data_IF_492249401321
#
_entry.id   IF_492249401321
#
_cell.length_a   1.000
_cell.length_b   1.000
_cell.length_c   1.000
_cell.angle_alpha   90.00
_cell.angle_beta   90.00
_cell.angle_gamma   90.00
#
_symmetry.space_group_name_H-M   'P 1'
#
loop_
_entity.id
_entity.type
_entity.pdbx_description
1 polymer ?
#
# COMPACT_ATOMS: atom_id res chain seq x y z
N UNK A 1 -0.09 42.34 -20.92
CA UNK A 1 -1.18 41.33 -21.13
C UNK A 1 -1.11 40.21 -19.93
N UNK A 2 -1.71 40.31 -18.33
CA UNK A 2 -1.37 39.19 -17.71
C UNK A 2 -2.30 38.11 -18.33
N UNK A 3 -1.85 36.49 -18.44
CA UNK A 3 -1.95 35.29 -19.00
C UNK A 3 -3.27 34.83 -17.45
N UNK A 4 -4.77 34.72 -18.45
CA UNK A 4 -5.58 34.31 -17.38
C UNK A 4 -5.65 32.87 -17.43
N UNK A 5 -4.92 32.27 -16.08
CA UNK A 5 -4.53 31.09 -15.63
C UNK A 5 -5.36 30.87 -14.39
N UNK A 6 -6.24 30.60 -13.72
CA UNK A 6 -6.99 30.59 -12.72
C UNK A 6 -6.40 28.96 -11.64
N UNK A 7 -6.57 29.00 -10.62
CA UNK A 7 -7.01 28.64 -9.51
C UNK A 7 -6.77 28.77 -8.71
N UNK A 8 -7.74 28.72 -6.94
CA UNK A 8 -7.37 29.13 -5.98
C UNK A 8 -6.60 28.30 -5.17
N UNK A 9 -5.66 29.02 -4.51
CA UNK A 9 -4.56 27.67 -3.44
C UNK A 9 -5.29 27.89 -2.44
N UNK A 10 -5.90 26.92 -1.96
CA UNK A 10 -5.95 26.42 -0.26
C UNK A 10 -4.44 25.96 0.18
N UNK A 11 -4.59 26.13 1.38
CA UNK A 11 -3.80 25.96 2.35
C UNK A 11 -3.41 24.50 2.18
N UNK A 12 -3.93 23.50 1.17
CA UNK A 12 -3.64 22.20 1.25
C UNK A 12 -2.05 21.54 0.33
N UNK A 13 -0.86 22.61 0.50
CA UNK A 13 -0.03 22.16 0.19
C UNK A 13 1.26 21.94 1.22
N UNK A 14 1.70 21.41 1.52
CA UNK A 14 2.70 20.82 2.55
C UNK A 14 3.64 20.36 2.02
N UNK A 15 4.84 20.01 3.30
CA UNK A 15 5.80 19.76 2.54
C UNK A 15 6.27 18.50 2.48
N UNK A 16 5.84 18.07 2.81
CA UNK A 16 5.90 16.24 3.38
C UNK A 16 4.76 16.37 3.76
N UNK A 17 4.44 14.46 2.95
CA UNK A 17 3.00 13.51 3.72
C UNK A 17 2.60 13.43 5.13
N UNK A 18 3.60 13.31 5.67
CA UNK A 18 3.94 13.17 7.19
C UNK A 18 2.97 14.63 8.08
N UNK A 19 3.57 15.68 7.26
CA UNK A 19 2.56 16.78 7.51
C UNK A 19 1.64 17.39 6.93
N UNK A 20 1.06 16.69 6.03
CA UNK A 20 -0.42 16.62 5.54
C UNK A 20 -1.41 16.01 6.11
N UNK A 21 -0.91 14.60 6.49
CA UNK A 21 -1.53 14.03 7.21
C UNK A 21 -2.17 14.11 9.02
N UNK A 22 -0.70 14.67 9.30
CA UNK A 22 -1.04 15.62 10.77
C UNK A 22 -2.12 16.43 10.72
N UNK A 23 -1.97 17.44 9.67
CA UNK A 23 -3.05 18.32 9.61
C UNK A 23 -4.33 18.26 9.08
N UNK A 24 -4.56 17.34 8.51
CA UNK A 24 -5.43 16.96 7.50
C UNK A 24 -6.41 15.71 8.07
N UNK A 25 -6.04 14.98 8.41
CA UNK A 25 -6.46 13.18 9.02
C UNK A 25 -6.15 13.57 10.97
N UNK A 26 -7.11 12.94 11.46
CA UNK A 26 -7.17 12.22 13.22
C UNK A 26 -5.90 11.47 12.87
N UNK A 27 -5.34 11.42 14.49
CA UNK A 27 -4.23 10.58 14.93
C UNK A 27 -5.09 9.18 14.53
N UNK A 28 -6.00 8.87 14.44
CA UNK A 28 -6.19 6.96 14.17
C UNK A 28 -6.52 6.67 12.57
N UNK A 29 -6.50 8.04 12.06
CA UNK A 29 -6.02 7.40 10.48
C UNK A 29 -4.84 8.12 9.79
N UNK A 30 -3.56 8.36 10.59
CA UNK A 30 -2.30 8.85 9.91
C UNK A 30 -1.78 7.12 9.83
N UNK A 31 -2.00 6.98 8.25
CA UNK A 31 -1.54 5.85 7.61
C UNK A 31 -0.05 6.37 7.26
N UNK A 32 0.72 6.63 7.90
CA UNK A 32 2.34 6.99 7.65
C UNK A 32 3.35 5.82 6.49
N UNK A 33 2.91 4.95 7.29
CA UNK A 33 3.42 3.26 7.09
C UNK A 33 2.80 3.06 5.33
N UNK A 34 1.84 3.23 5.18
CA UNK A 34 1.26 2.60 3.58
C UNK A 34 2.04 3.84 2.44
N UNK A 35 2.56 5.25 2.61
CA UNK A 35 2.86 5.99 1.59
C UNK A 35 4.79 5.91 1.41
N UNK A 36 5.01 5.47 2.55
CA UNK A 36 6.62 5.10 2.87
C UNK A 36 6.72 3.60 1.35
N UNK A 37 7.77 4.00 0.92
CA UNK A 37 8.18 3.22 -0.38
C UNK A 37 8.85 2.02 0.71
N UNK A 38 8.51 1.01 -0.03
CA UNK A 38 8.96 -0.26 0.48
C UNK A 38 10.22 -0.81 0.22
N UNK A 39 10.85 -0.74 1.57
CA UNK A 39 12.27 -1.60 1.19
C UNK A 39 12.11 -3.46 1.23
N UNK A 40 12.98 -3.49 0.35
CA UNK A 40 13.34 -5.16 0.50
C UNK A 40 14.80 -5.74 1.27
N UNK A 41 14.46 -6.44 2.13
CA UNK A 41 16.15 -6.92 2.59
C UNK A 41 15.86 -8.32 2.99
N UNK A 42 16.80 -8.72 3.72
CA UNK A 42 16.86 -10.12 4.51
C UNK A 42 15.55 -10.06 5.22
N UNK A 43 15.17 -11.56 5.36
CA UNK A 43 14.17 -11.69 6.63
C UNK A 43 14.87 -12.23 7.93
N UNK A 44 14.69 -10.96 8.55
CA UNK A 44 15.86 -11.25 9.95
C UNK A 44 15.06 -11.64 11.28
N UNK A 45 13.25 -11.79 11.33
CA UNK A 45 12.32 -12.63 12.40
C UNK A 45 11.05 -13.28 11.63
N UNK A 46 10.39 -13.64 12.11
CA UNK A 46 9.27 -14.61 12.00
C UNK A 46 8.27 -13.55 12.96
N UNK A 47 7.11 -13.64 12.81
CA UNK A 47 6.34 -14.03 11.29
C UNK A 47 7.24 -13.04 10.29
N UNK A 48 7.60 -13.81 8.89
CA UNK A 48 8.17 -12.69 7.86
C UNK A 48 6.83 -12.30 7.22
N UNK A 49 7.20 -10.93 7.20
CA UNK A 49 6.72 -9.36 6.47
C UNK A 49 6.99 -10.21 5.25
N UNK A 50 6.27 -10.59 4.42
CA UNK A 50 6.00 -10.50 2.89
C UNK A 50 5.03 -9.36 1.96
N UNK A 51 4.05 -8.90 3.06
CA UNK A 51 3.81 -8.08 1.99
C UNK A 51 3.96 -6.72 2.86
N UNK A 52 3.64 -5.72 1.77
CA UNK A 52 3.61 -4.09 1.77
C UNK A 52 2.41 -3.22 0.48
N UNK A 53 2.61 -2.38 1.11
CA UNK A 53 1.51 -1.60 0.37
C UNK A 53 2.30 -0.69 -1.16
N UNK A 54 1.74 -1.15 -2.21
CA UNK A 54 1.92 -0.45 -3.38
C UNK A 54 1.16 0.28 -3.32
N UNK A 55 1.23 1.98 -3.29
CA UNK A 55 1.21 3.44 -3.41
C UNK A 55 0.70 3.53 -4.85
N UNK A 56 1.12 3.22 -5.72
CA UNK A 56 0.91 3.17 -7.56
C UNK A 56 -0.60 2.50 -7.87
N UNK A 57 -0.84 0.94 -7.22
CA UNK A 57 -1.57 0.48 -7.56
C UNK A 57 -2.47 0.70 -6.41
N UNK A 58 -2.32 1.15 -5.38
CA UNK A 58 -3.22 1.40 -4.22
C UNK A 58 -3.59 -0.04 -3.59
N UNK A 59 -2.87 -1.01 -3.98
CA UNK A 59 -2.65 -2.28 -3.49
C UNK A 59 -1.54 -2.79 -2.56
N UNK A 60 -2.30 -3.79 -1.50
CA UNK A 60 -1.24 -5.29 -1.01
C UNK A 60 -0.43 -5.70 -1.91
N UNK A 61 0.59 -5.89 -2.06
CA UNK A 61 1.23 -6.51 -2.83
C UNK A 61 1.70 -8.11 -2.03
N UNK A 62 2.37 -9.03 -2.66
CA UNK A 62 3.18 -9.94 -1.83
C UNK A 62 3.91 -10.03 -2.60
N UNK A 63 5.07 -9.99 -1.49
CA UNK A 63 6.93 -10.55 -2.41
C UNK A 63 6.89 -11.99 -2.41
N UNK A 64 7.48 -12.18 -3.63
CA UNK A 64 7.39 -13.69 -4.38
C UNK A 64 9.05 -13.83 -4.25
N UNK A 65 9.90 -13.16 -3.23
CA UNK A 65 10.97 -13.59 -3.62
C UNK A 65 11.58 -13.82 -2.35
N UNK A 66 12.81 -14.53 -1.88
CA UNK A 66 12.90 -14.94 -0.56
C UNK A 66 13.23 -13.41 0.23
N UNK A 67 13.58 -12.47 0.01
CA UNK A 67 13.51 -10.87 0.73
C UNK A 67 12.05 -10.77 1.29
N UNK A 68 12.26 -10.04 2.48
CA UNK A 68 10.77 -9.22 3.09
C UNK A 68 10.74 -7.84 3.39
N UNK A 69 9.63 -7.66 3.31
CA UNK A 69 9.78 -5.60 3.27
C UNK A 69 9.90 -5.10 4.91
N UNK A 70 10.88 -4.92 4.76
CA UNK A 70 11.67 -3.84 6.04
C UNK A 70 11.18 -2.14 6.09
N UNK A 71 10.87 -2.01 7.56
CA UNK A 71 10.72 -0.81 7.68
C UNK A 71 8.88 -0.20 8.01
N UNK A 72 8.41 0.71 8.00
CA UNK A 72 6.98 0.84 8.18
C UNK A 72 5.99 0.51 7.33
N UNK A 73 6.32 0.52 5.61
CA UNK A 73 5.48 -0.19 5.11
C UNK A 73 5.83 -1.57 4.66
N UNK A 74 5.58 -2.56 6.39
CA UNK A 74 6.08 -4.00 6.21
C UNK A 74 4.98 -4.80 7.07
N UNK A 75 4.53 -5.47 6.55
CA UNK A 75 3.02 -6.41 7.12
C UNK A 75 3.37 -7.56 6.61
N UNK A 76 2.83 -8.70 7.62
CA UNK A 76 3.08 -10.22 7.58
C UNK A 76 1.67 -10.94 6.65
N UNK A 77 0.72 -10.40 6.57
CA UNK A 77 -0.05 -10.76 5.88
C UNK A 77 -0.70 -9.67 5.04
N UNK A 78 -1.32 -9.80 3.97
CA UNK A 78 -2.66 -9.51 2.88
C UNK A 78 -3.78 -8.98 4.11
N UNK A 79 -4.60 -8.88 4.83
CA UNK A 79 -5.23 -8.80 5.74
C UNK A 79 -4.70 -7.39 6.54
N UNK A 80 -3.74 -7.83 6.77
CA UNK A 80 -3.16 -6.61 7.70
C UNK A 80 -2.63 -5.71 6.86
N UNK A 81 -1.76 -5.69 5.87
CA UNK A 81 -1.87 -4.63 5.20
C UNK A 81 -2.84 -3.87 4.73
N UNK A 82 -4.12 -4.69 4.20
CA UNK A 82 -5.11 -3.82 3.76
C UNK A 82 -6.23 -3.21 4.85
N UNK A 83 -6.00 -3.75 6.35
CA UNK A 83 -6.80 -2.92 7.04
C UNK A 83 -5.59 -1.34 7.63
N UNK A 84 -4.92 -2.11 7.30
CA UNK A 84 -3.90 -0.90 7.86
C UNK A 84 -3.79 0.13 6.79
N UNK A 85 -3.84 -0.59 5.39
CA UNK A 85 -3.31 0.99 4.15
C UNK A 85 -4.61 1.54 3.47
N UNK A 86 -5.99 0.47 3.40
CA UNK A 86 -7.15 0.42 2.95
C UNK A 86 -8.45 0.81 3.77
N UNK A 87 -9.37 0.86 3.12
CA UNK A 87 -10.45 0.97 3.75
C UNK A 87 -11.39 -0.32 3.01
N UNK A 88 -10.65 -0.66 2.27
CA UNK A 88 -11.36 -1.53 1.64
C UNK A 88 -11.92 -3.58 2.60
N UNK A 89 -12.86 -3.82 2.14
CA UNK A 89 -12.70 -5.36 2.78
C UNK A 89 -11.75 -5.75 2.63
N UNK A 90 -10.89 -6.27 3.60
CA UNK A 90 -9.76 -7.36 3.64
C UNK A 90 -9.60 -8.40 2.79
N UNK A 91 -10.95 -9.04 3.18
CA UNK A 91 -10.87 -11.08 2.65
C UNK A 91 -11.60 -10.15 0.85
N UNK A 92 -11.85 -9.39 0.79
CA UNK A 92 -12.04 -9.06 -0.96
C UNK A 92 -10.80 -8.75 -1.57
N UNK A 93 -10.25 -7.91 -0.98
CA UNK A 93 -9.09 -7.20 -1.67
C UNK A 93 -8.02 -8.63 -1.67
N UNK A 94 -7.52 -8.84 -0.26
CA UNK A 94 -6.79 -10.38 -0.33
C UNK A 94 -7.44 -11.74 -1.62
N UNK A 95 -8.06 -11.43 -1.47
CA UNK A 95 -8.80 -12.86 -2.53
C UNK A 95 -8.74 -12.28 -4.17
N UNK A 96 -8.37 -11.49 -4.33
CA UNK A 96 -7.93 -10.71 -5.64
C UNK A 96 -6.82 -10.54 -5.94
N UNK A 97 -6.20 -10.27 -4.91
CA UNK A 97 -4.63 -9.92 -4.61
C UNK A 97 -3.84 -11.62 -4.46
N UNK A 98 -4.31 -12.39 -4.36
CA UNK A 98 -4.27 -14.24 -4.54
C UNK A 98 -4.04 -14.51 -5.87
N UNK A 99 -3.75 -14.94 -6.89
CA UNK A 99 -3.73 -15.50 -8.05
C UNK A 99 -4.50 -17.04 -7.40
N UNK A 100 -5.71 -17.84 -7.68
CA UNK A 100 -6.32 -18.42 -7.88
C UNK A 100 -5.25 -19.26 -8.46
N UNK A 101 -5.07 -20.82 -7.42
CA UNK A 101 -4.19 -21.92 -8.34
C UNK A 101 -4.40 -22.03 -9.58
N UNK A 102 -6.30 -21.99 -9.68
CA UNK A 102 -7.00 -22.40 -11.22
C UNK A 102 -6.32 -21.45 -12.42
N UNK A 103 -5.94 -20.28 -11.95
CA UNK A 103 -5.61 -19.13 -13.26
C UNK A 103 -4.43 -20.24 -13.56
N UNK A 104 -3.45 -20.88 -12.96
CA UNK A 104 -2.11 -21.24 -13.71
C UNK A 104 -2.09 -22.41 -14.11
N UNK A 105 -3.66 -23.20 -13.85
CA UNK A 105 -3.74 -24.25 -14.80
C UNK A 105 -3.96 -24.32 -16.04
N UNK A 106 -3.10 -24.83 -16.90
CA UNK A 106 -3.59 -24.86 -18.26
C UNK A 106 -5.02 -24.91 -18.72
N UNK A 107 -5.79 -23.86 -19.44
CA UNK A 107 -6.86 -23.82 -19.87
C UNK A 107 -6.69 -25.20 -20.93
N UNK A 108 -7.60 -25.81 -20.67
CA UNK A 108 -7.52 -27.33 -22.02
C UNK A 108 -8.49 -26.42 -23.11
N UNK A 109 -8.01 -26.25 -24.25
CA UNK A 109 -8.63 -25.58 -25.04
C UNK A 109 -10.35 -27.00 -25.66
N UNK A 110 -11.57 -25.96 -26.03
CA UNK A 110 -12.65 -26.83 -26.06
C UNK A 110 -13.11 -26.78 -27.22
#
# INVERSE_FOLDING_TARGET
MYLTGRCGGNTNHFPSERVCQKVCLPPERQKLACSVKPKLGPCHSRPRNTWYFNFATALCTRILTVNCSVGANSFPSCEACTKSCTNANAHEACRRAVPNPEDFLPKTPK
#
